data_IF_194484506546
#
_entry.id   IF_194484506546
#
_cell.length_a   1.000
_cell.length_b   1.000
_cell.length_c   1.000
_cell.angle_alpha   90.00
_cell.angle_beta   90.00
_cell.angle_gamma   90.00
#
_symmetry.space_group_name_H-M   'P 1'
#
loop_
_entity.id
_entity.type
_entity.pdbx_description
1 polymer ?
#
# COMPACT_ATOMS: atom_id res chain seq x y z
N UNK A 1 -12.49 -2.31 10.48
CA UNK A 1 -12.38 -1.65 9.20
C UNK A 1 -11.51 -0.88 9.71
N UNK A 2 -10.59 -0.63 8.14
CA UNK A 2 -9.31 -0.15 8.34
C UNK A 2 -8.97 1.18 8.79
N UNK A 3 -9.81 1.69 9.11
CA UNK A 3 -9.84 3.09 9.93
C UNK A 3 -9.23 4.34 8.39
N UNK A 4 -9.51 3.77 7.45
CA UNK A 4 -10.09 4.45 5.89
C UNK A 4 -11.52 5.61 6.36
N UNK A 5 -11.00 6.70 6.53
CA UNK A 5 -12.79 7.05 6.46
C UNK A 5 -13.40 6.94 5.01
N UNK A 6 -14.77 7.01 5.11
CA UNK A 6 -15.50 6.71 3.81
C UNK A 6 -15.54 8.31 3.10
N UNK A 7 -15.29 8.49 1.85
CA UNK A 7 -15.02 9.52 1.21
C UNK A 7 -16.48 9.68 0.76
N UNK A 8 -17.20 10.43 1.10
CA UNK A 8 -18.99 10.73 0.82
C UNK A 8 -19.91 9.54 1.14
N UNK A 9 -19.33 9.00 2.52
CA UNK A 9 -20.12 7.79 2.43
C UNK A 9 -20.89 6.58 1.25
N UNK A 10 -19.84 6.62 0.63
CA UNK A 10 -19.47 5.46 -0.56
C UNK A 10 -17.99 4.22 -0.20
N UNK A 11 -18.69 3.23 -0.18
CA UNK A 11 -17.81 2.23 -0.15
C UNK A 11 -16.15 2.40 -0.49
N UNK A 12 -15.17 2.18 0.68
CA UNK A 12 -14.03 2.52 0.26
C UNK A 12 -13.74 1.94 -0.96
N UNK A 13 -13.23 2.07 -2.39
CA UNK A 13 -13.33 1.69 -3.39
C UNK A 13 -11.82 1.04 -3.54
N UNK A 14 -11.41 -0.12 -3.63
CA UNK A 14 -10.56 -1.26 -4.14
C UNK A 14 -10.08 -1.45 -5.48
N UNK A 15 -8.65 -1.00 -6.09
CA UNK A 15 -8.36 -0.89 -6.99
C UNK A 15 -7.10 -1.24 -7.33
N UNK A 16 -7.02 -2.59 -8.08
CA UNK A 16 -5.39 -2.79 -8.70
C UNK A 16 -4.76 -1.51 -9.34
N UNK A 17 -4.19 -1.34 -9.09
CA UNK A 17 -3.27 -0.21 -9.66
C UNK A 17 -2.11 -0.50 -11.05
N UNK A 18 -1.27 -0.99 -10.47
CA UNK A 18 0.34 -1.74 -11.28
C UNK A 18 1.06 -2.63 -10.81
N UNK A 19 2.02 -3.54 -11.28
CA UNK A 19 3.13 -3.95 -10.99
C UNK A 19 4.19 -3.57 -10.68
N UNK A 20 5.11 -4.41 -9.71
CA UNK A 20 6.15 -3.69 -9.29
C UNK A 20 7.18 -4.54 -9.29
N UNK A 21 8.06 -5.19 -10.17
CA UNK A 21 8.95 -6.30 -10.32
C UNK A 21 7.91 -7.69 -10.31
N UNK A 22 7.99 -8.18 -9.07
CA UNK A 22 7.39 -9.01 -8.87
C UNK A 22 6.02 -9.21 -8.04
N UNK A 23 6.12 -7.74 -7.16
CA UNK A 23 5.01 -7.14 -6.29
C UNK A 23 3.59 -6.69 -7.43
N UNK A 24 2.34 -7.35 -7.19
CA UNK A 24 1.26 -6.76 -7.27
C UNK A 24 0.05 -5.66 -6.70
N UNK A 25 0.35 -4.62 -6.99
CA UNK A 25 -0.09 -3.34 -6.24
C UNK A 25 -1.73 -3.01 -6.12
N UNK A 26 -2.22 -2.83 -4.72
CA UNK A 26 -4.12 -2.35 -4.81
C UNK A 26 -3.94 -1.18 -3.67
N UNK A 27 -4.86 -0.25 -4.23
CA UNK A 27 -5.01 0.30 -3.16
C UNK A 27 -6.69 0.76 -2.65
N UNK A 28 -6.86 0.54 -1.70
CA UNK A 28 -8.25 0.79 -0.94
C UNK A 28 -8.24 2.53 -0.46
N UNK A 29 -9.27 3.29 -1.17
CA UNK A 29 -9.40 4.98 -0.64
C UNK A 29 -9.14 5.56 -1.80
N UNK A 30 -9.25 6.76 -1.81
CA UNK A 30 -9.06 8.06 -2.94
C UNK A 30 -7.31 7.96 -3.87
N UNK A 31 -7.33 8.69 -4.49
CA UNK A 31 -6.10 9.36 -5.12
C UNK A 31 -5.04 10.19 -4.73
N UNK A 32 -5.86 10.74 -3.59
CA UNK A 32 -5.30 11.84 -2.84
C UNK A 32 -6.10 11.81 -1.46
N UNK A 33 -5.35 11.88 -0.38
CA UNK A 33 -5.89 11.40 0.88
C UNK A 33 -5.34 9.97 1.64
N UNK A 34 -6.41 10.19 2.59
CA UNK A 34 -6.18 8.59 3.38
C UNK A 34 -6.43 7.37 2.23
N UNK A 35 -4.94 6.33 2.48
CA UNK A 35 -5.17 4.87 1.66
C UNK A 35 -4.76 4.13 1.91
N UNK A 36 -5.10 2.66 2.19
CA UNK A 36 -4.13 1.05 2.78
C UNK A 36 -3.90 1.24 1.28
N UNK A 37 -2.53 0.80 1.14
CA UNK A 37 -1.77 0.01 -0.04
C UNK A 37 -1.66 -1.17 0.09
N UNK A 38 -1.99 -2.06 -0.44
CA UNK A 38 -1.23 -3.54 -0.15
C UNK A 38 -0.22 -3.99 -1.71
N UNK A 39 0.94 -4.92 -1.19
CA UNK A 39 1.60 -6.32 -1.89
C UNK A 39 1.72 -6.71 -2.00
N UNK A 40 1.06 -7.59 -2.97
CA UNK A 40 1.10 -8.99 -3.02
C UNK A 40 2.19 -9.81 -4.12
N UNK A 41 3.36 -10.21 -3.67
CA UNK A 41 3.94 -11.03 -4.15
C UNK A 41 3.58 -12.17 -5.22
N UNK A 42 3.83 -12.00 -6.55
CA UNK A 42 3.28 -12.63 -7.53
C UNK A 42 3.65 -14.03 -7.70
N UNK A 43 4.36 -14.57 -7.28
CA UNK A 43 4.49 -16.37 -6.88
C UNK A 43 4.60 -17.06 -5.54
N UNK A 44 3.99 -16.21 -4.71
CA UNK A 44 4.00 -15.99 -3.34
C UNK A 44 2.59 -15.50 -2.65
N UNK A 45 1.76 -15.88 -2.82
CA UNK A 45 0.08 -15.39 -2.83
C UNK A 45 0.15 -15.35 -0.97
N UNK A 46 1.50 -15.83 -0.12
CA UNK A 46 1.24 -15.48 1.14
C UNK A 46 2.52 -13.98 2.11
N UNK A 47 3.05 -13.68 0.81
CA UNK A 47 4.02 -12.61 0.85
C UNK A 47 2.99 -11.42 0.76
N UNK A 48 2.54 -10.67 1.36
CA UNK A 48 1.78 -9.92 1.84
C UNK A 48 2.77 -8.39 2.52
N UNK A 49 2.82 -7.11 2.10
CA UNK A 49 3.13 -6.34 3.10
C UNK A 49 1.86 -4.99 2.73
N UNK A 50 1.85 -4.05 3.97
CA UNK A 50 0.99 -3.31 3.74
C UNK A 50 1.59 -2.00 3.93
N UNK A 51 0.61 -0.89 3.60
CA UNK A 51 0.99 0.61 4.14
C UNK A 51 -0.29 1.58 3.81
N UNK A 52 -0.20 2.21 5.34
CA UNK A 52 -1.27 3.08 5.54
C UNK A 52 -1.00 4.59 4.84
N UNK A 53 -1.13 5.36 4.05
CA UNK A 53 -1.00 6.70 3.67
C UNK A 53 -1.96 7.60 3.98
N UNK A 54 -1.81 8.48 5.57
CA UNK A 54 -1.77 9.87 5.75
C UNK A 54 -2.55 10.98 4.97
N UNK A 55 -3.39 11.51 4.82
CA UNK A 55 -3.94 12.65 4.26
C UNK A 55 -2.73 13.58 4.13
N UNK A 56 -2.08 14.24 5.25
CA UNK A 56 -0.56 14.86 5.73
C UNK A 56 0.55 14.19 4.72
N UNK A 57 0.17 13.11 3.83
CA UNK A 57 1.35 12.55 3.14
C UNK A 57 2.15 11.65 3.81
N UNK A 58 2.19 11.13 5.18
CA UNK A 58 3.00 10.74 5.96
C UNK A 58 2.61 9.02 6.06
N UNK A 59 3.05 8.10 6.38
CA UNK A 59 2.46 6.83 6.61
C UNK A 59 3.18 5.86 7.00
N UNK A 60 2.64 4.45 7.04
CA UNK A 60 3.68 3.70 7.98
C UNK A 60 2.97 2.35 7.54
N UNK A 61 4.09 1.35 7.27
CA UNK A 61 4.26 0.14 6.91
C UNK A 61 5.76 -0.50 6.45
N UNK A 62 5.79 -2.03 7.11
CA UNK A 62 6.41 -3.14 7.09
C UNK A 62 6.94 -3.14 5.83
N UNK A 63 8.06 -2.63 5.28
CA UNK A 63 9.10 -3.78 3.65
C UNK A 63 9.09 -5.16 3.84
N UNK A 64 9.47 -5.15 2.88
CA UNK A 64 10.33 -6.76 1.94
C UNK A 64 11.62 -6.46 2.95
N UNK A 65 12.17 -5.63 3.12
CA UNK A 65 13.41 -5.50 3.22
C UNK A 65 13.61 -5.62 5.02
N UNK A 66 12.03 -6.17 5.98
CA UNK A 66 11.80 -6.10 7.02
C UNK A 66 12.05 -4.63 8.06
N UNK A 67 11.96 -3.54 7.31
CA UNK A 67 12.23 -1.96 7.63
C UNK A 67 10.64 -1.65 7.42
N UNK A 68 10.66 -0.95 8.88
CA UNK A 68 9.37 -0.34 8.93
C UNK A 68 9.35 1.10 8.07
N UNK A 69 8.46 2.05 7.00
CA UNK A 69 8.90 2.94 6.60
C UNK A 69 7.85 4.15 6.76
N UNK A 70 8.17 5.40 6.76
CA UNK A 70 7.17 6.37 7.46
C UNK A 70 6.78 7.20 5.57
N UNK A 71 7.19 6.41 5.13
CA UNK A 71 7.20 7.61 3.93
C UNK A 71 6.48 6.70 2.60
N UNK A 72 5.53 6.79 2.08
CA UNK A 72 5.05 5.81 0.67
C UNK A 72 5.46 5.58 -0.43
N UNK A 73 7.22 6.45 -0.99
CA UNK A 73 8.15 6.13 -1.78
C UNK A 73 9.36 5.33 -1.62
N UNK A 74 9.38 5.30 -0.45
CA UNK A 74 10.42 4.18 0.83
C UNK A 74 9.99 3.33 0.27
N UNK A 75 8.91 2.43 0.96
CA UNK A 75 8.13 1.79 1.29
C UNK A 75 8.07 0.95 -0.18
N UNK A 76 7.95 1.62 -1.42
CA UNK A 76 7.60 1.31 -2.90
C UNK A 76 8.70 1.13 -3.37
N UNK A 77 10.04 1.55 -2.92
CA UNK A 77 11.50 1.64 -3.11
C UNK A 77 12.11 -0.04 -2.61
N UNK A 78 11.36 -0.40 -1.65
CA UNK A 78 11.90 -1.81 -0.88
C UNK A 78 11.28 -2.47 -1.79
N UNK A 79 10.21 -2.78 -1.99
CA UNK A 79 9.00 -3.54 -3.18
C UNK A 79 9.96 -3.78 -4.33
N UNK A 80 10.25 -2.66 -4.97
CA UNK A 80 11.55 -3.13 -6.10
C UNK A 80 12.90 -3.58 -6.12
N UNK A 81 13.28 -3.10 -4.75
CA UNK A 81 14.71 -3.53 -4.34
C UNK A 81 14.97 -5.05 -3.66
N UNK A 82 14.01 -5.10 -2.94
CA UNK A 82 13.57 -6.65 -2.64
C UNK A 82 12.40 -7.55 -3.11
N UNK A 83 12.61 -8.42 -4.41
CA UNK A 83 11.77 -8.77 -5.45
C UNK A 83 11.30 -9.64 -4.30
#
# INVERSE_FOLDING_TARGET
>A
GDGIPDVDGMPVRTAYKRRLGMWLLWRAGPARGDALYMALHSGDLLRIHRFRLYADGSGEGMGPDGLEHGRFRDWKRSLVDTP
#
